data_IF_132841858509
#
_entry.id   IF_132841858509
#
_cell.length_a   1.000
_cell.length_b   1.000
_cell.length_c   1.000
_cell.angle_alpha   90.00
_cell.angle_beta   90.00
_cell.angle_gamma   90.00
#
_symmetry.space_group_name_H-M   'P 1'
#
loop_
_entity.id
_entity.type
_entity.pdbx_description
1 polymer ?
#
# COMPACT_ATOMS: atom_id res chain seq x y z
N UNK A 1 -32.85 7.90 -3.89
CA UNK A 1 -31.46 7.25 -3.29
C UNK A 1 -30.20 8.54 -3.75
N UNK A 2 -30.08 9.24 -4.90
CA UNK A 2 -29.77 10.37 -4.69
C UNK A 2 -29.62 11.89 -4.42
N UNK A 3 -31.17 12.16 -4.32
CA UNK A 3 -31.34 13.49 -3.38
C UNK A 3 -30.31 12.83 -1.71
N UNK A 4 -30.60 11.59 -1.25
CA UNK A 4 -29.90 11.46 -0.16
C UNK A 4 -28.49 11.73 0.14
N UNK A 5 -28.00 11.44 -1.23
CA UNK A 5 -26.27 11.81 -0.74
C UNK A 5 -26.38 13.22 -0.54
N UNK A 6 -27.17 13.95 -0.46
CA UNK A 6 -26.92 15.66 -0.08
C UNK A 6 -27.40 15.94 0.74
N UNK A 7 -27.92 14.65 1.55
CA UNK A 7 -29.09 15.26 2.82
C UNK A 7 -28.30 16.02 3.92
N UNK A 8 -29.19 17.09 4.57
CA UNK A 8 -28.26 17.59 5.87
C UNK A 8 -27.56 16.74 6.95
N UNK A 9 -28.26 15.47 7.21
CA UNK A 9 -28.05 14.49 8.33
C UNK A 9 -27.69 13.90 7.68
N UNK A 10 -25.56 13.79 8.25
CA UNK A 10 -24.56 12.78 8.05
C UNK A 10 -25.43 11.39 8.23
N UNK A 11 -25.96 11.11 8.89
CA UNK A 11 -26.58 9.34 9.12
C UNK A 11 -27.42 8.94 7.76
N UNK A 12 -28.07 9.89 7.15
CA UNK A 12 -28.58 9.94 5.98
C UNK A 12 -27.95 9.93 5.00
N UNK A 13 -26.99 10.84 4.60
CA UNK A 13 -26.23 10.64 3.49
C UNK A 13 -25.37 8.89 3.68
N UNK A 14 -24.44 8.65 4.93
CA UNK A 14 -24.16 7.68 5.16
C UNK A 14 -25.09 6.41 4.68
N UNK A 15 -26.16 6.12 5.34
CA UNK A 15 -27.24 5.12 5.13
C UNK A 15 -27.18 5.12 3.24
N UNK A 16 -27.08 6.22 2.65
CA UNK A 16 -27.31 6.33 1.20
C UNK A 16 -26.68 5.57 0.77
N UNK A 17 -24.97 6.13 0.75
CA UNK A 17 -23.85 5.75 0.22
C UNK A 17 -23.94 4.21 0.55
N UNK A 18 -24.32 4.07 2.08
CA UNK A 18 -23.69 2.08 2.12
C UNK A 18 -24.89 1.28 1.05
N UNK A 19 -26.14 2.00 0.80
CA UNK A 19 -27.27 1.00 0.06
C UNK A 19 -26.65 1.27 -1.43
N UNK A 20 -25.53 2.14 -1.74
CA UNK A 20 -24.91 1.77 -3.10
C UNK A 20 -23.50 1.12 -3.02
N UNK A 21 -23.25 0.68 -2.04
CA UNK A 21 -22.04 -0.28 -1.61
C UNK A 21 -21.81 -1.71 -2.47
N UNK A 22 -21.03 -1.88 -3.46
CA UNK A 22 -21.16 -3.07 -4.03
C UNK A 22 -22.04 -3.34 -5.38
N UNK A 23 -22.56 -2.20 -5.83
CA UNK A 23 -23.57 -2.53 -6.85
C UNK A 23 -22.61 -2.09 -8.45
N UNK A 24 -22.29 -2.99 -8.76
CA UNK A 24 -21.70 -2.45 -10.39
C UNK A 24 -21.89 -1.55 -11.17
N UNK A 25 -23.33 -1.35 -11.53
CA UNK A 25 -23.98 -0.68 -12.34
C UNK A 25 -24.52 0.31 -11.96
N UNK A 26 -23.74 1.87 -11.01
CA UNK A 26 -24.60 2.97 -10.89
C UNK A 26 -24.31 3.89 -12.18
N UNK A 27 -25.54 4.68 -12.05
CA UNK A 27 -25.58 5.67 -13.30
C UNK A 27 -24.61 7.15 -12.65
N UNK A 28 -23.70 7.37 -13.85
CA UNK A 28 -22.93 8.17 -13.46
C UNK A 28 -23.08 9.42 -12.47
N UNK A 29 -24.30 10.02 -12.49
CA UNK A 29 -24.98 10.76 -11.56
C UNK A 29 -24.73 10.16 -10.01
N UNK A 30 -24.56 9.13 -9.85
CA UNK A 30 -25.01 8.52 -8.56
C UNK A 30 -23.45 8.33 -8.40
N UNK A 31 -22.09 8.18 -8.90
CA UNK A 31 -21.15 7.71 -8.99
C UNK A 31 -20.42 9.56 -8.73
N UNK A 32 -20.93 10.65 -9.30
CA UNK A 32 -20.79 12.03 -9.16
C UNK A 32 -20.46 12.49 -7.75
N UNK A 33 -22.57 11.78 -7.15
CA UNK A 33 -22.91 12.08 -5.64
C UNK A 33 -22.12 11.22 -4.85
N UNK A 34 -21.45 10.15 -4.99
CA UNK A 34 -20.67 9.65 -3.95
C UNK A 34 -19.21 10.38 -4.05
N UNK A 35 -18.85 10.58 -5.20
CA UNK A 35 -17.62 11.55 -5.64
C UNK A 35 -16.94 12.82 -4.81
N UNK A 36 -18.51 13.64 -4.50
CA UNK A 36 -18.92 14.37 -3.92
C UNK A 36 -18.83 13.91 -2.52
N UNK A 37 -19.26 13.09 -2.01
CA UNK A 37 -19.01 12.87 -0.26
C UNK A 37 -17.77 12.09 0.19
N UNK A 38 -16.24 12.15 -0.59
CA UNK A 38 -15.26 12.14 -0.66
C UNK A 38 -14.63 13.46 0.17
N UNK A 39 -15.12 14.49 0.00
CA UNK A 39 -14.84 15.50 0.69
C UNK A 39 -15.98 16.00 2.13
N UNK A 40 -16.67 14.87 2.41
CA UNK A 40 -17.47 14.94 3.72
C UNK A 40 -17.56 15.58 4.87
N UNK A 41 -17.87 16.66 5.38
CA UNK A 41 -17.46 16.83 7.58
C UNK A 41 -17.13 16.08 8.00
N UNK A 42 -18.44 14.67 7.87
CA UNK A 42 -17.99 13.33 8.27
C UNK A 42 -17.17 12.82 7.92
N UNK A 43 -16.58 11.84 9.05
CA UNK A 43 -15.47 11.03 8.85
C UNK A 43 -16.16 9.75 8.03
N UNK A 44 -16.91 9.67 8.74
CA UNK A 44 -17.61 8.11 8.42
C UNK A 44 -18.03 7.63 7.24
N UNK A 45 -19.07 9.17 7.06
CA UNK A 45 -19.37 9.44 5.61
C UNK A 45 -18.23 9.59 4.35
N UNK A 46 -17.04 10.15 4.79
CA UNK A 46 -15.84 10.12 3.50
C UNK A 46 -15.37 8.62 3.95
N UNK A 47 -15.07 8.03 4.67
CA UNK A 47 -14.82 6.44 5.04
C UNK A 47 -15.85 5.72 4.01
N UNK A 48 -17.31 5.80 3.99
CA UNK A 48 -17.90 4.92 3.45
C UNK A 48 -18.31 5.55 1.67
N UNK A 49 -18.11 6.35 1.53
CA UNK A 49 -17.68 6.95 -0.18
C UNK A 49 -16.95 6.08 -0.67
N UNK A 50 -15.51 6.29 -0.36
CA UNK A 50 -13.83 5.27 -0.58
C UNK A 50 -14.55 3.74 -0.61
N UNK A 51 -14.95 3.33 0.27
CA UNK A 51 -15.58 2.03 0.28
C UNK A 51 -16.67 1.64 -0.67
N UNK A 52 -17.49 2.87 -0.99
CA UNK A 52 -18.83 2.58 -2.08
C UNK A 52 -17.90 2.41 -3.38
N UNK A 53 -16.46 3.12 -3.99
CA UNK A 53 -15.91 3.32 -4.72
C UNK A 53 -14.93 1.95 -5.07
N UNK A 54 -14.38 1.36 -4.06
CA UNK A 54 -13.63 0.27 -3.96
C UNK A 54 -14.00 -0.54 -4.67
N UNK A 55 -13.07 -1.51 -5.62
CA UNK A 55 -12.97 -2.51 -6.56
C UNK A 55 -13.87 -2.31 -7.80
N UNK A 56 -13.78 -0.72 -8.38
CA UNK A 56 -14.15 -0.75 -9.56
C UNK A 56 -13.26 -0.57 -10.47
N UNK A 57 -13.06 -1.05 -11.55
CA UNK A 57 -12.03 -1.68 -12.49
C UNK A 57 -12.01 -0.02 -13.32
N UNK A 58 -13.53 0.49 -13.66
CA UNK A 58 -13.79 1.47 -14.60
C UNK A 58 -13.69 2.87 -13.79
N UNK A 59 -13.20 3.01 -12.75
CA UNK A 59 -13.32 4.68 -12.16
C UNK A 59 -12.50 5.40 -13.36
N UNK A 60 -13.33 6.90 -13.57
CA UNK A 60 -12.51 7.77 -13.62
C UNK A 60 -11.50 8.14 -13.49
N UNK A 61 -10.15 8.62 -13.82
CA UNK A 61 -9.18 9.69 -13.21
C UNK A 61 -9.93 10.69 -12.44
N UNK A 62 -10.38 11.59 -12.42
CA UNK A 62 -10.94 12.55 -11.45
C UNK A 62 -11.46 11.87 -10.14
N UNK A 63 -11.91 10.71 -10.22
CA UNK A 63 -12.22 9.65 -9.12
C UNK A 63 -11.24 9.16 -7.96
N UNK A 64 -10.11 8.74 -9.10
CA UNK A 64 -8.83 7.98 -8.52
C UNK A 64 -8.15 8.78 -8.17
N UNK A 65 -7.70 10.59 -8.64
CA UNK A 65 -7.51 11.58 -7.67
C UNK A 65 -8.14 12.08 -6.65
N UNK A 66 -9.52 12.14 -6.30
CA UNK A 66 -10.59 12.47 -5.10
C UNK A 66 -9.90 10.75 -4.14
N UNK A 67 -10.26 10.07 -4.64
CA UNK A 67 -9.45 8.81 -3.47
C UNK A 67 -8.47 9.19 -3.04
N UNK A 68 -7.68 9.45 -3.85
CA UNK A 68 -5.44 9.68 -3.62
C UNK A 68 -5.65 10.94 -3.00
N UNK A 69 -6.80 11.99 -2.67
CA UNK A 69 -6.51 13.17 -1.91
C UNK A 69 -6.91 12.83 -0.50
N UNK A 70 -7.41 11.64 -0.56
CA UNK A 70 -7.97 10.85 1.00
C UNK A 70 -6.72 10.33 1.61
N UNK A 71 -5.34 10.00 0.81
CA UNK A 71 -4.58 9.39 1.63
C UNK A 71 -4.10 10.67 2.69
N UNK A 72 -4.04 12.14 2.00
CA UNK A 72 -4.00 13.29 3.41
C UNK A 72 -4.78 13.49 4.48
N UNK A 73 -6.11 12.85 4.29
CA UNK A 73 -6.96 13.17 5.44
C UNK A 73 -6.95 13.10 6.62
N UNK A 74 -7.37 13.60 7.54
CA UNK A 74 -7.09 14.01 8.80
C UNK A 74 -7.39 12.75 9.92
N UNK A 75 -8.52 12.16 9.17
CA UNK A 75 -8.90 10.46 9.52
C UNK A 75 -7.58 9.18 9.45
N UNK A 76 -7.45 8.42 10.43
CA UNK A 76 -6.62 7.74 10.05
C UNK A 76 -7.30 6.74 9.49
N UNK A 77 -8.80 6.22 10.35
CA UNK A 77 -9.60 5.29 9.16
C UNK A 77 -9.72 5.45 7.77
N UNK A 78 -9.96 7.10 7.49
CA UNK A 78 -9.76 7.33 6.18
C UNK A 78 -9.03 7.26 5.38
N UNK A 79 -7.70 7.72 5.73
CA UNK A 79 -6.34 7.56 5.13
C UNK A 79 -6.27 5.84 4.97
N UNK A 80 -6.66 4.88 5.76
CA UNK A 80 -6.74 3.66 5.52
C UNK A 80 -7.13 3.24 4.23
N UNK A 81 -9.01 3.54 4.27
CA UNK A 81 -9.65 2.91 3.44
C UNK A 81 -9.34 3.37 1.74
N UNK A 82 -8.06 4.68 2.03
CA UNK A 82 -8.04 5.31 0.87
C UNK A 82 -6.81 4.46 0.00
N UNK A 83 -6.04 4.28 0.44
CA UNK A 83 -4.71 2.82 0.25
C UNK A 83 -5.41 1.99 0.04
N UNK A 84 -6.67 1.46 0.70
CA UNK A 84 -7.51 -0.02 0.62
C UNK A 84 -7.85 -0.04 -0.89
N UNK A 85 -8.85 1.49 -1.10
CA UNK A 85 -9.27 1.42 -2.14
C UNK A 85 -8.18 1.33 -3.22
N UNK A 86 -7.45 2.26 -3.11
CA UNK A 86 -5.74 1.97 -4.51
C UNK A 86 -5.03 0.72 -4.55
N UNK A 87 -5.57 -0.38 -3.58
CA UNK A 87 -4.63 -1.35 -3.51
C UNK A 87 -4.90 -2.36 -5.03
N UNK A 88 -4.15 -3.20 -5.00
CA UNK A 88 -4.28 -4.06 -6.62
C UNK A 88 -4.80 -3.59 -7.23
N UNK A 89 -4.93 -2.05 -7.78
CA UNK A 89 -4.90 -1.53 -9.09
C UNK A 89 -3.64 -1.11 -9.92
N UNK A 90 -3.43 -2.38 -11.14
CA UNK A 90 -2.48 -2.18 -11.67
C UNK A 90 -2.08 -0.92 -12.27
N UNK A 91 -3.25 -0.20 -12.66
CA UNK A 91 -2.85 1.03 -13.77
C UNK A 91 -3.26 2.75 -12.79
N UNK A 92 -2.36 2.17 -11.43
CA UNK A 92 -2.09 3.86 -10.90
C UNK A 92 -0.92 4.51 -11.51
N UNK A 93 -1.31 5.62 -11.88
CA UNK A 93 -0.08 6.39 -11.83
C UNK A 93 1.09 6.34 -11.05
N UNK A 94 2.20 6.83 -10.98
CA UNK A 94 3.24 6.91 -10.09
C UNK A 94 3.27 7.94 -9.33
N UNK A 95 2.41 8.88 -9.49
CA UNK A 95 1.94 10.20 -8.43
C UNK A 95 1.24 9.94 -7.30
N UNK A 96 0.25 8.25 -7.65
CA UNK A 96 -0.33 8.11 -6.47
C UNK A 96 0.47 7.20 -6.14
N UNK A 97 1.19 6.18 -6.44
CA UNK A 97 2.05 5.53 -5.97
C UNK A 97 2.91 6.37 -4.80
N UNK A 98 3.85 7.37 -5.09
CA UNK A 98 4.05 8.04 -4.27
C UNK A 98 3.52 8.79 -2.86
N UNK A 99 2.06 8.85 -3.35
CA UNK A 99 1.31 9.08 -2.05
C UNK A 99 1.06 8.09 -1.11
N UNK A 100 0.61 6.94 -2.07
CA UNK A 100 0.72 5.86 -1.03
C UNK A 100 2.03 5.49 -0.27
N UNK A 101 3.25 5.53 -1.13
CA UNK A 101 4.74 5.60 -0.25
C UNK A 101 4.72 6.46 1.17
N UNK A 102 4.32 7.70 0.76
CA UNK A 102 4.45 8.90 1.91
C UNK A 102 3.36 8.24 3.20
N UNK A 103 2.43 7.95 2.86
CA UNK A 103 2.19 6.60 4.16
C UNK A 103 2.58 5.41 4.68
N UNK A 104 3.75 4.97 4.57
CA UNK A 104 4.54 4.48 5.09
C UNK A 104 5.02 4.99 6.42
N UNK A 105 5.11 6.24 6.67
CA UNK A 105 5.77 7.23 7.52
C UNK A 105 4.88 7.69 8.47
N UNK A 106 3.30 7.06 8.40
CA UNK A 106 2.56 7.39 8.76
C UNK A 106 2.26 7.34 10.23
N UNK A 107 1.52 8.23 11.13
CA UNK A 107 1.82 8.19 12.60
C UNK A 107 1.00 6.89 12.86
N UNK A 108 -0.33 6.40 12.30
CA UNK A 108 -1.33 5.37 12.63
C UNK A 108 -0.50 3.96 11.57
N UNK A 109 -0.65 3.17 12.67
CA UNK A 109 0.23 1.82 12.16
C UNK A 109 -0.60 0.94 11.28
N UNK A 110 -1.73 1.37 11.49
CA UNK A 110 -2.69 0.38 10.24
C UNK A 110 -2.76 1.27 9.11
N UNK A 111 -2.72 2.22 8.71
CA UNK A 111 -2.31 3.14 7.75
C UNK A 111 -0.90 2.81 7.27
N UNK A 112 0.37 2.67 8.08
CA UNK A 112 1.71 2.19 7.79
C UNK A 112 1.60 0.49 6.99
N UNK A 113 0.95 -0.16 7.65
CA UNK A 113 0.63 -1.63 7.41
C UNK A 113 -0.09 -1.47 5.77
N UNK A 114 -1.52 -0.86 5.73
CA UNK A 114 -2.16 -0.67 4.83
C UNK A 114 -1.33 -0.46 3.61
N UNK A 115 -0.66 0.68 3.69
CA UNK A 115 0.55 1.51 2.57
C UNK A 115 1.33 0.19 2.35
N UNK A 116 1.80 -0.63 2.55
CA UNK A 116 3.13 -1.46 2.64
C UNK A 116 2.87 -2.72 1.85
N UNK A 117 1.02 -2.86 2.20
CA UNK A 117 0.20 -4.32 1.13
C UNK A 117 -0.51 -3.67 0.18
N UNK A 118 -0.05 -2.43 0.19
CA UNK A 118 -0.77 -1.62 -1.07
C UNK A 118 0.51 -1.72 -2.48
N UNK A 119 1.56 -1.71 -1.72
CA UNK A 119 2.76 -1.57 -2.57
C UNK A 119 2.99 -2.96 -3.06
N UNK A 120 3.01 -3.99 -2.17
CA UNK A 120 3.32 -5.20 -2.07
C UNK A 120 2.80 -6.11 -3.59
N UNK A 121 3.47 -6.96 -4.19
CA UNK A 121 3.75 -7.07 -5.14
C UNK A 121 3.95 -6.96 -6.74
N UNK A 122 4.00 -5.29 -6.66
CA UNK A 122 4.33 -4.55 -7.57
C UNK A 122 5.64 -4.81 -8.40
N UNK A 123 5.91 -5.03 -9.58
CA UNK A 123 7.30 -5.02 -10.15
C UNK A 123 7.55 -3.71 -10.52
N UNK A 124 6.85 -2.62 -10.68
CA UNK A 124 7.37 -1.30 -11.13
C UNK A 124 7.47 -0.30 -9.98
N UNK A 125 7.84 -1.01 -8.96
CA UNK A 125 8.15 -0.04 -8.42
C UNK A 125 9.96 0.91 -8.48
N UNK A 126 9.75 1.92 -8.38
CA UNK A 126 11.18 2.62 -8.26
C UNK A 126 11.61 2.38 -7.21
N UNK A 127 13.20 2.35 -6.85
CA UNK A 127 14.31 2.06 -5.60
C UNK A 127 14.00 2.39 -4.15
N UNK A 128 13.73 3.70 -4.44
CA UNK A 128 13.39 4.82 -3.44
C UNK A 128 11.95 4.27 -2.67
N UNK A 129 10.97 3.58 -3.80
CA UNK A 129 9.62 2.94 -2.36
C UNK A 129 9.89 2.21 -2.10
N UNK A 130 10.57 1.10 -2.47
CA UNK A 130 11.29 0.08 -2.26
C UNK A 130 12.06 0.43 -0.87
N UNK A 131 12.97 1.16 -1.03
CA UNK A 131 13.97 1.78 0.46
C UNK A 131 13.01 2.21 1.34
N UNK A 132 11.83 3.27 1.07
CA UNK A 132 10.74 3.12 1.72
C UNK A 132 10.43 2.09 3.20
N UNK A 133 9.52 0.85 1.95
CA UNK A 133 9.29 -0.33 2.85
C UNK A 133 10.12 -0.98 3.78
N UNK A 134 11.67 -0.78 2.79
CA UNK A 134 12.53 -1.95 3.75
C UNK A 134 12.89 -1.27 5.01
N UNK A 135 12.83 0.78 5.09
CA UNK A 135 12.91 1.03 6.36
C UNK A 135 11.54 0.71 7.73
N UNK A 136 10.58 0.16 7.28
CA UNK A 136 9.72 -0.45 7.89
C UNK A 136 10.27 -1.64 8.17
N UNK A 137 10.82 -2.15 8.13
CA UNK A 137 11.48 -3.32 9.24
C UNK A 137 12.38 -2.69 10.60
N UNK A 138 12.47 -1.52 10.57
CA UNK A 138 12.65 -1.20 11.84
C UNK A 138 11.55 -0.33 12.67
N UNK A 139 10.33 0.12 12.11
CA UNK A 139 9.23 0.12 13.12
C UNK A 139 8.96 -0.35 14.29
N UNK A 140 8.08 0.64 14.80
CA UNK A 140 8.05 0.47 16.22
C UNK A 140 7.31 -0.49 16.51
N UNK A 141 6.07 -0.77 15.46
CA UNK A 141 4.82 -1.78 15.62
C UNK A 141 5.09 -2.80 15.34
N UNK A 142 4.80 -4.30 15.59
CA UNK A 142 4.87 -5.41 15.29
C UNK A 142 4.52 -6.17 13.82
N UNK A 143 3.64 -5.63 13.74
CA UNK A 143 2.41 -5.82 12.64
C UNK A 143 3.07 -5.45 11.29
N UNK A 144 3.57 -3.65 11.35
CA UNK A 144 4.27 -3.17 10.46
C UNK A 144 5.10 -3.59 10.17
N UNK A 145 6.52 -4.17 11.08
CA UNK A 145 7.68 -4.82 10.54
C UNK A 145 7.40 -6.41 10.13
N UNK A 146 6.17 -6.79 10.25
CA UNK A 146 5.99 -8.27 9.51
C UNK A 146 5.53 -8.27 8.32
N UNK A 147 4.44 -6.75 8.22
CA UNK A 147 4.15 -6.68 6.80
C UNK A 147 5.47 -6.59 5.94
N UNK A 148 6.10 -5.31 6.51
CA UNK A 148 7.33 -5.42 5.29
C UNK A 148 8.19 -6.13 4.90
N UNK A 149 8.44 -7.28 6.04
CA UNK A 149 8.46 -8.43 6.02
C UNK A 149 8.52 -9.45 4.72
N UNK A 150 7.32 -9.82 4.82
CA UNK A 150 5.78 -10.29 3.63
C UNK A 150 6.41 -9.64 2.38
N UNK A 151 6.64 -7.81 2.28
CA UNK A 151 6.06 -7.66 0.60
C UNK A 151 7.76 -7.43 0.06
N UNK A 152 8.83 -7.31 0.83
CA UNK A 152 10.11 -7.96 0.61
C UNK A 152 10.52 -9.14 0.11
N UNK A 153 9.53 -10.00 0.93
CA UNK A 153 9.98 -11.49 1.01
C UNK A 153 9.84 -11.93 -0.83
N UNK A 154 10.57 -12.57 -1.43
CA UNK A 154 10.41 -13.40 -2.85
C UNK A 154 10.86 -12.26 -3.97
N UNK A 155 10.93 -10.63 -3.61
CA UNK A 155 11.47 -9.96 -4.78
C UNK A 155 12.34 -10.33 -5.43
N UNK A 156 12.52 -10.45 -6.60
CA UNK A 156 13.69 -10.69 -7.12
C UNK A 156 14.30 -9.48 -7.89
N UNK A 157 14.02 -8.06 -7.95
CA UNK A 157 14.21 -7.39 -8.60
C UNK A 157 14.86 -6.04 -7.37
N UNK A 158 15.20 -6.88 -5.95
CA UNK A 158 15.63 -6.65 -4.54
C UNK A 158 17.26 -5.84 -5.25
N UNK A 159 17.72 -4.54 -5.32
CA UNK A 159 19.22 -4.79 -4.83
C UNK A 159 19.75 -5.66 -3.98
N UNK A 160 21.06 -5.85 -4.07
CA UNK A 160 22.09 -6.56 -3.37
C UNK A 160 22.09 -6.01 -2.24
N UNK A 161 23.01 -4.66 -1.88
CA UNK A 161 22.37 -3.71 -1.37
C UNK A 161 21.39 -3.74 -0.05
N UNK A 162 20.54 -3.69 -0.28
CA UNK A 162 19.24 -4.49 0.20
C UNK A 162 18.83 -5.43 0.59
N UNK A 163 19.31 -6.28 -0.16
CA UNK A 163 18.68 -7.54 0.86
C UNK A 163 20.01 -7.89 1.76
N UNK A 164 21.32 -7.32 1.80
CA UNK A 164 22.43 -7.27 2.81
C UNK A 164 21.44 -6.79 4.16
N UNK A 165 21.18 -5.33 3.34
CA UNK A 165 20.53 -4.69 4.92
C UNK A 165 19.13 -5.10 5.58
N UNK A 166 18.46 -6.07 4.93
CA UNK A 166 17.26 -6.75 5.49
C UNK A 166 18.15 -7.91 6.64
N UNK A 167 19.10 -8.69 5.69
CA UNK A 167 19.55 -9.73 6.53
C UNK A 167 20.15 -9.19 7.53
N UNK A 168 21.01 -8.05 7.64
CA UNK A 168 21.25 -8.08 8.87
C UNK A 168 20.42 -7.41 9.83
N UNK A 169 19.44 -6.67 9.54
CA UNK A 169 18.04 -5.94 10.25
C UNK A 169 17.42 -7.51 10.77
N UNK A 170 17.13 -8.40 10.05
CA UNK A 170 16.83 -9.92 11.20
C UNK A 170 17.37 -10.40 11.99
N UNK A 171 18.84 -10.35 11.89
CA UNK A 171 19.53 -10.84 12.59
C UNK A 171 19.72 -10.34 14.00
N UNK A 172 19.48 -9.55 13.85
CA UNK A 172 19.75 -8.31 15.32
C UNK A 172 18.72 -8.14 16.31
N UNK A 173 17.55 -8.86 15.78
CA UNK A 173 16.36 -8.49 16.83
C UNK A 173 15.32 -10.09 16.80
N UNK A 174 16.48 -11.14 16.68
CA UNK A 174 16.12 -12.44 17.26
C UNK A 174 15.87 -12.75 18.29
N UNK A 175 15.14 -11.69 19.08
CA UNK A 175 15.17 -12.19 21.02
C UNK A 175 13.89 -12.76 20.74
N UNK A 176 12.91 -13.27 19.93
CA UNK A 176 11.41 -13.72 20.03
C UNK A 176 10.70 -14.32 18.88
N UNK A 177 10.98 -13.70 17.68
CA UNK A 177 9.96 -14.75 16.39
C UNK A 177 10.16 -14.85 15.13
N UNK A 178 11.71 -14.62 15.24
CA UNK A 178 12.18 -14.87 13.55
C UNK A 178 12.58 -16.17 12.70
N UNK A 179 12.30 -16.95 13.62
CA UNK A 179 12.22 -18.15 12.95
C UNK A 179 12.15 -18.52 11.29
N UNK A 180 11.05 -18.29 10.85
CA UNK A 180 10.19 -18.68 10.01
C UNK A 180 11.18 -17.65 8.20
N UNK A 181 12.11 -16.80 8.49
CA UNK A 181 12.51 -15.58 7.42
C UNK A 181 13.67 -15.79 7.14
N UNK A 182 14.62 -16.68 7.83
CA UNK A 182 16.15 -17.28 7.70
C UNK A 182 16.17 -18.05 6.67
N UNK A 183 15.08 -19.06 6.37
CA UNK A 183 14.80 -20.09 5.34
C UNK A 183 14.90 -19.40 3.92
N UNK A 184 14.31 -18.37 3.41
CA UNK A 184 13.62 -18.07 2.47
C UNK A 184 15.18 -17.14 1.61
N UNK A 185 15.92 -16.22 2.84
CA UNK A 185 17.26 -15.81 1.92
C UNK A 185 18.18 -16.41 2.41
N UNK A 186 18.82 -17.37 3.11
CA UNK A 186 19.42 -18.09 3.07
C UNK A 186 19.66 -19.28 1.86
N UNK A 187 18.79 -19.35 1.17
CA UNK A 187 19.02 -20.58 0.03
C UNK A 187 19.24 -19.40 -1.37
N UNK A 188 19.03 -18.09 -1.41
CA UNK A 188 19.38 -17.35 -2.59
C UNK A 188 20.60 -16.87 -2.26
N UNK A 189 21.38 -16.71 -0.97
CA UNK A 189 22.71 -16.34 -0.78
C UNK A 189 23.64 -17.16 -1.39
N UNK A 190 22.89 -19.03 -1.26
CA UNK A 190 23.76 -20.11 -1.85
C UNK A 190 23.61 -20.17 -2.94
N UNK A 191 22.66 -19.66 -3.76
CA UNK A 191 22.11 -19.94 -5.31
C UNK A 191 22.97 -18.87 -6.11
N UNK A 192 24.35 -17.97 -5.68
CA UNK A 192 24.31 -17.21 -6.43
C UNK A 192 25.96 -17.81 -6.81
N UNK A 193 25.76 -17.80 -8.60
CA UNK A 193 27.24 -17.93 -8.78
C UNK A 193 28.51 -17.88 -8.75
N UNK A 194 29.31 -18.46 -7.97
CA UNK A 194 31.03 -17.96 -7.00
C UNK A 194 31.06 -18.09 -8.72
N UNK A 195 31.52 -16.18 -9.04
CA UNK A 195 32.54 -15.41 -9.89
C UNK A 195 33.64 -16.11 -9.82
N UNK A 196 33.97 -16.84 -11.15
CA UNK A 196 35.37 -17.42 -11.50
C UNK A 196 36.11 -16.30 -11.46
N UNK A 197 37.34 -16.63 -10.45
CA UNK A 197 38.48 -15.62 -10.54
C UNK A 197 39.18 -15.76 -12.37
N UNK A 198 39.41 -15.07 -12.55
CA UNK A 198 40.67 -14.17 -13.54
C UNK A 198 41.75 -15.07 -13.57
N UNK A 199 42.54 -16.55 -14.06
CA UNK A 199 43.43 -16.79 -14.48
C UNK A 199 44.65 -16.13 -14.65
N UNK A 200 44.91 -15.61 -13.83
CA UNK A 200 46.62 -15.02 -14.06
C UNK A 200 47.55 -15.70 -15.78
N UNK A 201 47.77 -14.95 -16.68
CA UNK A 201 48.37 -15.55 -18.01
C UNK A 201 50.10 -15.72 -17.16
N UNK A 202 50.49 -17.20 -16.94
CA UNK A 202 51.98 -17.17 -17.09
C UNK A 202 52.42 -16.35 -17.94
N UNK A 203 53.94 -15.94 -18.09
CA UNK A 203 54.84 -15.51 -18.51
C UNK A 203 55.78 -16.92 -18.91
N UNK A 204 55.67 -16.61 -20.79
CA UNK A 204 57.12 -17.10 -20.84
C UNK A 204 57.95 -16.20 -22.10
#
# INVERSE_FOLDING_TARGET
IAARLEDKENDIRLVAIEALQGRADLPEKMLEGIAARLEDEDRDVRQAAIFALRGRADLPEKLLEGIAARLEDEDGDVRQAAIEALRGRADLPEKLLEGIAARLEDEDRDVRQAAIFALRGRTDLPEKLLEGIAARLEDKDWDVRQAAIFALQGRADLPEKMLKGIAARLEDKDGDHGSRIKTGLSDRQQSLPFEAEPTSPRRC
#
